data_IF_863585193696
#
_entry.id   IF_863585193696
#
_cell.length_a   1.000
_cell.length_b   1.000
_cell.length_c   1.000
_cell.angle_alpha   90.00
_cell.angle_beta   90.00
_cell.angle_gamma   90.00
#
_symmetry.space_group_name_H-M   'P 1'
#
loop_
_entity.id
_entity.type
_entity.pdbx_description
1 polymer ?
#
# COMPACT_ATOMS: atom_id res chain seq x y z
N UNK A 1 -1.40 -1.40 8.26
CA UNK A 1 -1.42 0.12 8.14
C UNK A 1 -0.91 0.47 6.77
N UNK A 2 -1.29 1.70 5.70
CA UNK A 2 -1.21 2.29 5.05
C UNK A 2 -1.55 0.97 3.91
N UNK A 3 -0.74 0.52 2.73
CA UNK A 3 -1.05 -0.23 2.13
C UNK A 3 -1.31 -1.87 2.68
N UNK A 4 -0.43 -1.99 3.96
CA UNK A 4 -0.97 -3.44 4.48
C UNK A 4 -2.81 -3.76 5.10
N UNK A 5 -3.18 -2.36 5.03
CA UNK A 5 -4.56 -2.41 5.72
C UNK A 5 -5.30 -2.42 4.41
N UNK A 6 -5.06 -2.36 2.91
CA UNK A 6 -5.72 -2.65 2.14
C UNK A 6 -5.54 -4.69 2.01
N UNK A 7 -4.32 -4.81 1.59
CA UNK A 7 -4.31 -6.04 1.91
C UNK A 7 -5.04 -6.76 2.57
N UNK A 8 -5.06 -6.44 4.24
CA UNK A 8 -5.78 -6.97 5.23
C UNK A 8 -7.27 -7.28 5.17
N UNK A 9 -7.91 -6.11 4.30
CA UNK A 9 -9.29 -6.04 3.88
C UNK A 9 -9.42 -7.22 2.75
N UNK A 10 -8.64 -7.27 1.12
CA UNK A 10 -8.78 -8.31 0.73
C UNK A 10 -8.50 -9.69 1.50
N UNK A 11 -7.47 -10.34 2.16
CA UNK A 11 -7.53 -10.86 3.00
C UNK A 11 -8.56 -11.38 3.74
N UNK A 12 -9.22 -10.48 4.18
CA UNK A 12 -10.26 -11.00 5.02
C UNK A 12 -11.91 -11.47 4.09
N UNK A 13 -11.69 -10.86 2.82
CA UNK A 13 -13.08 -11.46 1.99
C UNK A 13 -12.68 -12.87 1.48
N UNK A 14 -11.24 -12.93 1.45
CA UNK A 14 -10.74 -13.90 0.77
C UNK A 14 -11.05 -15.50 2.01
N UNK A 15 -10.54 -15.20 3.05
CA UNK A 15 -11.11 -16.10 4.01
C UNK A 15 -12.13 -16.73 4.42
N UNK A 16 -13.83 -15.58 4.41
CA UNK A 16 -14.72 -15.28 4.23
C UNK A 16 -14.97 -16.44 2.77
N UNK A 17 -14.43 -15.80 1.78
CA UNK A 17 -14.59 -16.90 0.56
C UNK A 17 -14.84 -18.46 0.53
N UNK A 18 -13.26 -18.32 1.14
CA UNK A 18 -13.33 -19.84 1.12
C UNK A 18 -14.07 -20.62 2.36
N UNK A 19 -14.54 -20.16 2.62
CA UNK A 19 -15.13 -20.88 4.14
C UNK A 19 -14.27 -20.80 5.23
N UNK A 20 -13.12 -20.34 5.32
CA UNK A 20 -12.33 -20.47 6.28
C UNK A 20 -12.57 -19.68 8.03
N UNK A 21 -12.10 -19.76 9.02
CA UNK A 21 -12.45 -19.16 10.17
C UNK A 21 -12.39 -17.40 9.90
N UNK A 22 -12.59 -16.56 9.93
CA UNK A 22 -12.57 -15.26 10.24
C UNK A 22 -11.74 -14.56 11.33
N UNK A 23 -11.32 -13.58 11.24
CA UNK A 23 -10.58 -13.17 12.33
C UNK A 23 -11.41 -12.06 13.10
N UNK A 24 -10.83 -12.45 14.47
CA UNK A 24 -12.06 -11.93 15.42
C UNK A 24 -11.83 -10.62 15.38
N UNK A 25 -10.40 -9.72 15.37
CA UNK A 25 -10.46 -8.41 14.87
C UNK A 25 -9.25 -7.95 13.90
N UNK A 26 -10.03 -6.29 13.36
CA UNK A 26 -8.67 -5.91 11.89
C UNK A 26 -8.80 -5.15 12.55
N UNK A 27 -7.43 -4.75 12.54
CA UNK A 27 -7.13 -3.29 12.87
C UNK A 27 -6.35 -2.51 11.59
N UNK A 28 -7.20 -1.40 11.43
CA UNK A 28 -6.17 -1.17 10.39
C UNK A 28 -5.67 0.62 10.44
N UNK A 29 -5.18 0.86 10.28
CA UNK A 29 -4.35 2.04 10.63
C UNK A 29 -3.92 3.26 9.38
N UNK A 30 -3.80 4.10 8.99
CA UNK A 30 -3.35 5.12 7.91
C UNK A 30 -3.54 4.69 6.30
N UNK A 31 -5.03 3.87 6.19
CA UNK A 31 -5.31 3.80 5.32
C UNK A 31 -6.63 4.26 4.21
N UNK A 32 -6.39 4.59 3.18
CA UNK A 32 -7.65 4.32 2.35
C UNK A 32 -8.63 3.81 2.32
N UNK A 33 -9.85 3.91 2.24
CA UNK A 33 -11.09 2.97 1.99
C UNK A 33 -10.26 2.76 0.52
N UNK A 34 -11.46 1.00 0.61
CA UNK A 34 -10.83 0.13 -0.73
C UNK A 34 -11.37 0.82 -2.08
N UNK A 35 -12.43 1.73 -2.22
CA UNK A 35 -13.31 2.27 -2.85
C UNK A 35 -12.59 3.51 -3.60
N UNK A 36 -11.52 3.91 -3.06
CA UNK A 36 -10.37 5.06 -3.02
C UNK A 36 -9.79 5.01 -4.16
N UNK A 37 -10.38 6.07 -5.33
CA UNK A 37 -8.92 5.74 -6.59
C UNK A 37 -8.42 6.83 -6.49
N UNK A 38 -6.58 6.65 -7.01
CA UNK A 38 -5.55 7.20 -6.68
C UNK A 38 -5.31 7.78 -7.95
N UNK A 39 -5.94 9.21 -8.09
CA UNK A 39 -5.51 9.98 -9.17
C UNK A 39 -3.90 10.07 -10.00
N UNK A 40 -3.02 10.47 -8.78
CA UNK A 40 -1.90 10.93 -8.87
C UNK A 40 -0.79 9.55 -9.39
N UNK A 41 -0.12 8.74 -10.06
CA UNK A 41 0.34 8.10 -10.22
C UNK A 41 1.79 8.32 -10.06
N UNK A 42 2.58 7.39 -9.42
CA UNK A 42 4.41 8.24 -8.84
C UNK A 42 4.90 6.99 -9.13
N UNK A 43 4.41 5.89 -9.51
CA UNK A 43 5.31 4.24 -9.78
C UNK A 43 6.00 4.15 -11.03
N UNK A 44 5.27 4.81 -12.02
CA UNK A 44 5.84 5.30 -12.99
C UNK A 44 6.86 6.51 -13.56
N UNK A 45 6.92 7.44 -12.53
CA UNK A 45 8.11 8.77 -12.49
C UNK A 45 9.30 8.15 -13.59
N UNK A 46 10.41 8.96 -13.43
CA UNK A 46 11.45 9.05 -13.82
C UNK A 46 12.22 8.86 -12.03
N UNK A 47 13.11 7.92 -12.23
CA UNK A 47 13.83 7.67 -10.94
C UNK A 47 13.97 9.00 -10.01
N UNK A 48 14.95 10.23 -10.81
CA UNK A 48 14.88 11.33 -9.96
C UNK A 48 13.98 11.69 -9.33
N UNK A 49 12.39 11.96 -9.84
CA UNK A 49 11.33 12.54 -9.60
C UNK A 49 10.94 11.39 -8.82
N UNK A 50 10.44 10.11 -8.76
CA UNK A 50 10.11 9.10 -7.72
C UNK A 50 10.76 9.36 -6.49
N UNK A 51 12.46 9.20 -6.23
CA UNK A 51 13.14 10.18 -5.26
C UNK A 51 12.58 11.01 -4.29
N UNK A 52 12.33 12.04 -5.26
CA UNK A 52 12.07 13.15 -4.54
C UNK A 52 10.42 13.37 -4.00
N UNK A 53 9.97 12.35 -4.28
CA UNK A 53 8.40 12.12 -3.96
C UNK A 53 8.56 11.35 -2.84
N UNK A 54 9.20 10.28 -2.46
CA UNK A 54 9.75 9.64 -1.23
C UNK A 54 10.46 10.53 -0.19
N UNK A 55 11.39 11.41 -0.61
CA UNK A 55 12.14 11.95 0.18
C UNK A 55 11.11 13.28 0.85
N UNK A 56 10.38 13.30 0.08
CA UNK A 56 8.82 14.11 0.75
C UNK A 56 7.59 13.74 1.50
N UNK A 57 7.88 12.10 1.31
CA UNK A 57 6.96 11.00 2.24
C UNK A 57 7.46 10.83 3.11
N UNK A 58 7.02 11.46 4.64
CA UNK A 58 7.70 11.17 6.31
C UNK A 58 7.58 9.71 6.99
N UNK A 59 7.60 8.97 5.93
CA UNK A 59 7.94 7.20 5.92
C UNK A 59 9.26 6.99 5.98
N UNK A 60 10.00 7.12 5.47
CA UNK A 60 11.63 6.81 5.17
C UNK A 60 12.54 7.52 6.09
N UNK A 61 13.15 6.48 7.22
CA UNK A 61 14.14 7.14 8.27
C UNK A 61 15.30 8.37 6.86
N UNK A 62 15.72 9.22 7.67
CA UNK A 62 16.83 10.27 7.08
C UNK A 62 18.23 9.58 6.75
N UNK A 63 18.41 8.72 7.80
CA UNK A 63 19.80 7.88 7.53
C UNK A 63 19.66 6.78 6.47
N UNK A 64 18.24 6.26 6.00
CA UNK A 64 18.06 5.48 4.85
C UNK A 64 18.21 6.73 3.24
N UNK A 65 17.45 7.99 3.57
CA UNK A 65 17.51 8.64 2.78
C UNK A 65 18.73 9.45 2.13
N UNK A 66 20.03 9.00 3.51
CA UNK A 66 21.34 9.83 3.11
C UNK A 66 22.34 9.03 2.96
N UNK A 67 21.45 7.84 2.65
CA UNK A 67 22.77 6.57 2.00
C UNK A 67 22.36 5.91 0.63
N UNK A 68 22.88 6.26 -0.21
CA UNK A 68 22.74 6.22 -2.16
C UNK A 68 22.67 4.54 -1.94
N UNK A 69 23.43 3.64 -1.93
CA UNK A 69 22.80 2.78 -1.52
C UNK A 69 22.34 1.52 -1.45
N UNK A 70 22.01 2.27 0.08
CA UNK A 70 20.48 1.83 0.54
C UNK A 70 19.09 1.89 -0.16
N UNK A 71 19.39 3.46 -0.58
CA UNK A 71 18.33 4.04 -1.59
C UNK A 71 18.04 3.22 -2.85
N UNK A 72 19.34 2.53 -3.06
CA UNK A 72 18.90 2.19 -4.61
C UNK A 72 18.20 0.58 -4.41
N UNK A 73 18.92 -0.20 -3.34
CA UNK A 73 18.33 -0.85 -3.30
C UNK A 73 16.47 -0.94 -3.20
N UNK A 74 16.35 0.38 -2.35
CA UNK A 74 14.75 0.45 -1.66
C UNK A 74 13.89 0.98 -3.08
N UNK A 75 14.30 1.29 -3.42
CA UNK A 75 13.55 2.18 -4.69
C UNK A 75 12.44 1.08 -5.29
N UNK A 76 13.65 -0.16 -6.05
CA UNK A 76 12.40 -1.07 -6.60
C UNK A 76 11.58 -1.69 -5.82
N UNK A 77 11.58 -1.91 -4.82
CA UNK A 77 10.70 -2.24 -3.69
C UNK A 77 9.59 -1.02 -3.43
N UNK A 78 9.98 -0.23 -3.25
CA UNK A 78 9.12 1.34 -2.90
C UNK A 78 7.89 1.18 -4.41
N UNK A 79 8.51 0.72 -5.14
CA UNK A 79 7.98 1.47 -6.80
C UNK A 79 6.67 0.21 -6.81
N UNK A 80 7.55 -0.78 -6.59
CA UNK A 80 6.62 -2.40 -6.80
C UNK A 80 5.38 -1.55 -5.78
N UNK A 81 5.51 -1.53 -4.33
CA UNK A 81 4.57 -1.44 -4.05
C UNK A 81 3.48 -0.33 -4.10
N UNK A 82 4.07 1.32 -4.60
CA UNK A 82 2.99 2.43 -5.32
C UNK A 82 2.39 1.73 -6.30
N UNK A 83 3.30 0.76 -7.26
CA UNK A 83 2.37 0.18 -8.45
C UNK A 83 0.80 -0.86 -7.99
N UNK A 84 1.38 -1.50 -6.90
CA UNK A 84 0.08 -2.09 -6.03
C UNK A 84 -0.94 -1.09 -5.83
N UNK A 85 -0.59 -0.73 -5.22
CA UNK A 85 -2.08 0.21 -4.62
C UNK A 85 -2.55 1.31 -6.06
N UNK A 86 -1.48 1.89 -6.52
CA UNK A 86 -2.12 2.69 -8.12
C UNK A 86 -2.75 1.75 -8.90
N UNK A 87 -2.81 0.54 -9.13
CA UNK A 87 -3.42 -0.25 -10.24
C UNK A 87 -4.46 -1.56 -9.36
N UNK A 88 -4.60 -1.32 -8.13
CA UNK A 88 -5.95 -1.96 -7.53
C UNK A 88 -6.68 -1.25 -7.71
N UNK A 89 -7.59 -2.21 -8.63
CA UNK A 89 -9.55 -1.81 -8.61
C UNK A 89 -10.67 -2.50 -7.80
N UNK A 90 -10.94 -1.71 -7.16
CA UNK A 90 -12.01 -2.48 -6.23
C UNK A 90 -13.11 -2.98 -7.23
N UNK A 91 -13.46 -4.04 -6.90
CA UNK A 91 -14.70 -4.77 -7.53
C UNK A 91 -15.88 -4.28 -6.85
N UNK A 92 -17.24 -3.94 -7.36
CA UNK A 92 -18.30 -3.23 -6.88
C UNK A 92 -18.97 -3.90 -5.65
N UNK A 93 -18.48 -4.75 -5.43
CA UNK A 93 -18.88 -5.81 -3.65
C UNK A 93 -18.19 -5.71 -2.67
N UNK A 94 -18.91 -4.42 -2.22
CA UNK A 94 -18.65 -3.88 -0.15
C UNK A 94 -18.59 -5.03 0.60
N UNK A 95 -17.57 -5.83 0.84
CA UNK A 95 -17.10 -6.79 2.08
C UNK A 95 -17.23 -5.72 3.17
N UNK A 96 -18.12 -6.42 4.11
CA UNK A 96 -18.33 -5.65 5.41
C UNK A 96 -17.04 -6.34 6.66
N UNK A 97 -16.42 -5.34 7.19
CA UNK A 97 -14.89 -6.01 7.86
C UNK A 97 -16.29 -6.10 9.06
N UNK A 98 -16.42 -7.26 9.78
CA UNK A 98 -16.59 -7.63 11.37
C UNK A 98 -15.77 -6.92 11.97
N UNK A 99 -15.59 -6.00 12.61
CA UNK A 99 -14.05 -5.35 13.48
C UNK A 99 -14.36 -5.49 14.82
#
# INVERSE_FOLDING_TARGET
HSMGGLIAYELCKEIESRNLNAPVHVFLSGVKPPNFIREQKVSNLPEKEFKDVILNLNGTPKEVLNNQQLMDMFIPILRSDFKLIEEYKFSNELYKLNT
#
